data_IF_908185878937
#
_entry.id   IF_908185878937
#
_cell.length_a   1.000
_cell.length_b   1.000
_cell.length_c   1.000
_cell.angle_alpha   90.00
_cell.angle_beta   90.00
_cell.angle_gamma   90.00
#
_symmetry.space_group_name_H-M   'P 1'
#
loop_
_entity.id
_entity.type
_entity.pdbx_description
1 polymer ?
#
# COMPACT_ATOMS: atom_id res chain seq x y z
N UNK A 1 8.81 9.07 13.71
CA UNK A 1 8.02 9.38 14.89
C UNK A 1 7.01 8.27 15.70
N UNK A 2 7.32 7.60 16.30
CA UNK A 2 6.05 6.95 17.14
C UNK A 2 5.51 7.61 17.52
N UNK A 3 4.00 6.95 17.45
CA UNK A 3 2.44 7.82 18.52
C UNK A 3 2.50 5.94 19.10
N UNK A 4 1.65 6.64 20.36
CA UNK A 4 1.12 5.10 21.27
C UNK A 4 0.25 5.71 22.28
N UNK A 5 -0.69 4.89 22.69
CA UNK A 5 -1.60 4.81 23.39
C UNK A 5 -2.90 4.19 23.65
N UNK A 6 -3.94 4.80 24.52
CA UNK A 6 -5.16 4.11 24.07
C UNK A 6 -6.22 4.42 23.59
N UNK A 7 -7.32 4.54 22.73
CA UNK A 7 -8.46 5.33 22.49
C UNK A 7 -9.61 3.83 23.47
N UNK A 8 -10.10 4.44 24.07
CA UNK A 8 -11.25 4.22 25.15
C UNK A 8 -10.20 2.81 25.21
N UNK A 9 -10.72 1.67 25.29
CA UNK A 9 -9.77 -0.12 25.57
C UNK A 9 -9.24 -0.58 24.50
N UNK A 10 -8.80 0.04 24.03
CA UNK A 10 -7.93 -0.43 22.46
C UNK A 10 -6.39 0.33 22.43
N UNK A 11 -5.53 -0.89 22.32
CA UNK A 11 -4.52 -0.16 22.53
C UNK A 11 -4.10 0.58 20.89
N UNK A 12 -2.98 1.64 20.43
CA UNK A 12 -2.71 1.84 19.18
C UNK A 12 -1.13 2.37 19.57
N UNK A 13 -0.49 2.02 18.49
CA UNK A 13 0.99 2.64 17.71
C UNK A 13 1.05 2.99 16.43
N UNK A 14 1.31 4.07 16.45
CA UNK A 14 1.19 4.74 14.99
C UNK A 14 2.95 5.02 14.44
N UNK A 15 3.24 4.60 13.56
CA UNK A 15 4.89 4.66 13.11
C UNK A 15 4.64 5.68 12.20
N UNK A 16 5.30 6.53 11.65
CA UNK A 16 5.62 7.36 11.27
C UNK A 16 7.17 7.61 10.48
N UNK A 17 7.39 6.98 9.47
CA UNK A 17 8.57 7.26 9.12
C UNK A 17 8.66 8.11 7.11
N UNK A 18 9.77 8.49 6.70
CA UNK A 18 9.55 9.39 5.42
C UNK A 18 9.12 8.80 4.39
N UNK A 19 8.98 7.11 3.84
CA UNK A 19 8.18 6.45 3.13
C UNK A 19 6.89 6.18 3.73
N UNK A 20 6.49 6.21 4.94
CA UNK A 20 5.25 5.26 5.41
C UNK A 20 4.68 5.55 6.72
N UNK A 21 3.42 5.42 6.49
CA UNK A 21 2.66 5.03 7.88
C UNK A 21 2.14 4.04 8.29
N UNK A 22 2.33 3.38 9.38
CA UNK A 22 2.23 2.27 10.11
C UNK A 22 1.34 2.53 11.21
N UNK A 23 -0.09 1.66 11.16
CA UNK A 23 -0.77 1.85 12.43
C UNK A 23 -1.05 0.22 13.35
N UNK A 24 -0.96 0.12 14.19
CA UNK A 24 -0.97 -1.38 15.07
C UNK A 24 -2.03 -0.98 15.67
N UNK A 25 -3.11 -1.71 15.55
CA UNK A 25 -4.40 -1.83 16.90
C UNK A 25 -4.32 -3.15 17.43
N UNK A 26 -4.78 -3.39 18.36
CA UNK A 26 -4.49 -4.47 19.76
C UNK A 26 -3.81 -5.51 19.21
N UNK A 27 -2.79 -5.52 18.71
CA UNK A 27 -1.64 -5.93 18.06
C UNK A 27 -2.00 -7.25 17.18
N UNK A 28 -3.55 -7.45 16.90
CA UNK A 28 -4.16 -8.08 16.05
C UNK A 28 -3.91 -7.44 14.52
N UNK A 29 -4.29 -6.21 14.46
CA UNK A 29 -4.16 -5.71 12.97
C UNK A 29 -3.21 -4.51 13.12
N UNK A 30 -2.31 -4.90 11.59
CA UNK A 30 -1.45 -3.67 11.62
C UNK A 30 -1.49 -3.10 10.09
N UNK A 31 -1.88 -2.23 9.52
CA UNK A 31 -2.09 -1.79 8.58
C UNK A 31 -0.92 -0.42 7.78
N UNK A 32 -0.50 -0.81 6.99
CA UNK A 32 0.69 -0.14 6.39
C UNK A 32 0.18 0.92 5.10
N UNK A 33 0.62 2.30 4.80
CA UNK A 33 0.44 2.87 3.78
C UNK A 33 1.27 3.83 3.60
N UNK A 34 1.91 3.70 2.44
CA UNK A 34 2.79 4.96 1.95
C UNK A 34 1.93 6.53 2.56
N UNK A 35 3.20 7.51 2.48
CA UNK A 35 2.70 8.65 2.44
C UNK A 35 1.64 9.40 2.02
N UNK A 36 1.30 8.51 0.52
CA UNK A 36 0.01 9.52 -0.20
C UNK A 36 -1.13 8.81 0.22
N UNK A 37 -0.84 7.66 1.41
CA UNK A 37 -2.29 7.02 2.33
C UNK A 37 -2.55 5.64 1.28
N UNK A 38 -1.46 5.47 0.06
CA UNK A 38 -1.89 4.13 -0.87
C UNK A 38 -1.18 2.59 0.23
N UNK A 39 -2.64 2.31 0.55
CA UNK A 39 -2.50 0.70 1.03
C UNK A 39 -1.43 -0.09 0.38
N UNK A 40 -0.34 -0.45 0.73
CA UNK A 40 0.00 -1.93 0.56
C UNK A 40 0.38 -2.77 1.17
N UNK A 41 -0.33 -2.87 2.42
CA UNK A 41 0.26 -4.02 3.67
C UNK A 41 -0.77 -4.04 4.40
N UNK A 42 -1.60 -5.22 5.06
CA UNK A 42 -2.52 -5.40 6.05
C UNK A 42 -2.10 -6.92 6.58
N UNK A 43 -1.78 -6.65 7.92
CA UNK A 43 -1.43 -7.87 8.53
C UNK A 43 -3.24 -8.15 9.37
N UNK A 44 -3.52 -9.09 9.75
CA UNK A 44 -5.00 -9.32 10.64
C UNK A 44 -5.04 -10.60 10.53
N UNK A 45 -5.02 -11.39 11.71
CA UNK A 45 -5.60 -12.90 12.05
C UNK A 45 -4.98 -13.60 11.33
N UNK A 46 -3.27 -13.72 11.73
CA UNK A 46 -2.49 -14.95 11.42
C UNK A 46 -2.49 -14.57 9.57
N UNK A 47 -3.22 -13.75 8.97
CA UNK A 47 -2.69 -13.59 7.38
C UNK A 47 -2.39 -12.01 6.80
N UNK A 48 -0.84 -12.07 6.12
CA UNK A 48 -0.50 -10.73 5.27
C UNK A 48 -1.24 -10.74 4.53
N UNK A 49 -2.19 -9.62 4.15
CA UNK A 49 -2.03 -9.26 2.52
C UNK A 49 -1.39 -7.80 1.98
N UNK A 50 -0.96 -8.44 0.67
CA UNK A 50 0.02 -7.13 -0.02
C UNK A 50 -0.86 -6.86 -1.23
N UNK A 51 -1.02 -5.68 -1.24
CA UNK A 51 -1.13 -4.73 -2.52
C UNK A 51 -0.67 -4.40 -3.55
N UNK A 52 -0.74 -4.83 -4.65
CA UNK A 52 0.29 -4.48 -6.05
C UNK A 52 -0.62 -2.94 -6.26
N UNK A 53 0.49 -2.77 -7.01
CA UNK A 53 -0.23 -0.94 -8.04
C UNK A 53 -1.09 -1.61 -8.91
N UNK A 54 -1.10 -2.38 -9.53
CA UNK A 54 -1.86 -2.98 -10.07
C UNK A 54 -3.78 -3.08 -9.97
N UNK A 55 -3.65 -3.48 -8.30
CA UNK A 55 -4.98 -3.54 -7.53
C UNK A 55 -5.01 -4.77 -7.04
N UNK A 56 -4.42 -5.85 -7.62
CA UNK A 56 -4.26 -6.90 -7.34
C UNK A 56 -4.04 -7.66 -5.99
N UNK A 57 -4.61 -8.28 -4.76
CA UNK A 57 -4.08 -8.03 -3.15
C UNK A 57 -3.59 -9.79 -3.30
N UNK A 58 -2.92 -10.07 -2.98
CA UNK A 58 -2.16 -11.63 -2.22
C UNK A 58 -2.37 -11.61 -0.98
N UNK A 59 -3.01 -12.32 -0.45
CA UNK A 59 -3.50 -12.75 0.95
C UNK A 59 -1.96 -14.14 0.98
N UNK A 60 -1.52 -13.71 2.15
CA UNK A 60 -0.38 -14.99 2.68
C UNK A 60 -0.66 -15.66 3.83
N UNK A 61 -0.98 -16.45 4.53
CA UNK A 61 -1.07 -17.03 5.74
C UNK A 61 0.10 -18.36 5.80
N UNK A 62 0.38 -18.90 7.27
CA UNK A 62 1.27 -20.28 7.73
C UNK A 62 -0.45 -21.15 7.54
N UNK A 63 0.36 -22.20 7.02
CA UNK A 63 -0.96 -23.56 7.31
C UNK A 63 -0.15 -24.28 7.99
N UNK A 64 -0.46 -25.22 8.20
CA UNK A 64 -0.46 -26.56 9.13
C UNK A 64 1.31 -27.15 8.72
N UNK A 65 1.68 -26.70 7.14
CA UNK A 65 2.84 -27.49 7.20
C UNK A 65 3.43 -26.59 6.57
N UNK A 66 3.40 -25.81 5.34
CA UNK A 66 3.92 -24.43 4.41
C UNK A 66 2.90 -23.35 4.65
N UNK A 67 3.73 -22.29 3.92
CA UNK A 67 3.00 -20.64 3.69
C UNK A 67 2.50 -20.78 2.95
N UNK A 68 1.20 -20.25 2.68
CA UNK A 68 -0.39 -20.85 1.77
C UNK A 68 -0.59 -18.77 1.08
N UNK A 69 -0.95 -19.29 0.34
CA UNK A 69 -1.06 -17.96 -0.35
C UNK A 69 -2.06 -18.51 -1.38
N UNK A 70 -3.24 -17.12 -1.74
CA UNK A 70 -4.48 -16.59 -2.76
C UNK A 70 -4.35 -15.36 -3.39
N UNK A 71 -4.78 -15.25 -4.40
CA UNK A 71 -5.18 -13.84 -4.80
C UNK A 71 -6.83 -14.03 -3.99
N UNK A 72 -7.29 -12.45 -3.88
CA UNK A 72 -8.64 -12.56 -3.49
C UNK A 72 -9.52 -12.04 -4.60
N UNK A 73 -10.46 -12.22 -4.52
CA UNK A 73 -11.84 -11.67 -5.03
C UNK A 73 -12.21 -10.14 -5.47
N UNK A 74 -12.41 -9.70 -6.32
CA UNK A 74 -12.65 -8.13 -6.01
C UNK A 74 -13.49 -7.58 -4.86
N UNK A 75 -14.51 -8.45 -4.51
CA UNK A 75 -15.52 -7.90 -3.19
C UNK A 75 -14.36 -7.96 -1.99
N UNK A 76 -13.67 -9.48 -1.76
CA UNK A 76 -12.45 -9.30 -1.17
C UNK A 76 -11.76 -8.28 -0.60
N UNK A 77 -11.45 -8.19 -1.57
CA UNK A 77 -10.08 -7.18 -2.04
C UNK A 77 -10.86 -5.28 -1.37
N UNK A 78 -11.42 -5.13 -2.42
CA UNK A 78 -13.09 -3.96 -1.59
C UNK A 78 -12.99 -3.98 -0.30
N UNK A 79 -14.05 -5.01 -0.09
CA UNK A 79 -14.29 -5.04 2.22
C UNK A 79 -12.50 -4.83 3.11
N UNK A 80 -11.46 -5.55 2.33
CA UNK A 80 -10.11 -4.84 3.30
C UNK A 80 -9.62 -4.03 2.79
N UNK A 81 -9.62 -3.19 2.04
CA UNK A 81 -9.34 -1.95 1.67
C UNK A 81 -10.49 -0.78 2.40
N UNK A 82 -11.63 -0.96 2.39
CA UNK A 82 -13.06 -0.36 3.21
C UNK A 82 -12.80 -0.38 4.71
N UNK A 83 -12.33 -1.94 5.14
CA UNK A 83 -11.98 -1.80 6.81
C UNK A 83 -10.50 -0.85 6.70
N UNK A 84 -9.74 -0.79 5.90
CA UNK A 84 -8.22 -0.51 6.55
C UNK A 84 -8.30 1.22 6.26
N UNK A 85 -9.09 1.52 5.58
CA UNK A 85 -9.84 3.27 5.12
C UNK A 85 -10.68 3.42 6.68
N UNK A 86 -11.45 2.43 6.97
CA UNK A 86 -12.42 3.08 8.28
C UNK A 86 -11.33 3.06 9.75
N UNK A 87 -10.20 2.19 9.93
CA UNK A 87 -9.58 1.91 10.51
C UNK A 87 -8.52 3.26 11.17
N UNK A 88 -8.05 3.93 9.44
CA UNK A 88 -7.06 4.91 9.55
C UNK A 88 -8.32 6.12 9.82
N UNK A 89 -9.48 6.33 9.54
CA UNK A 89 -10.53 7.45 9.69
C UNK A 89 -11.16 7.01 11.85
N UNK A 90 -11.28 6.46 11.84
CA UNK A 90 -11.26 6.16 13.42
C UNK A 90 -9.87 6.40 14.43
N UNK A 91 -8.66 6.32 13.85
CA UNK A 91 -7.62 6.76 14.17
C UNK A 91 -7.46 8.48 14.08
N UNK A 92 -7.87 8.80 13.49
CA UNK A 92 -8.04 10.38 12.85
C UNK A 92 -8.44 11.19 13.38
N UNK A 93 -9.79 10.69 13.25
CA UNK A 93 -11.02 11.37 14.14
C UNK A 93 -10.73 10.94 15.87
N UNK A 94 -10.30 10.39 16.32
CA UNK A 94 -10.43 10.25 17.90
C UNK A 94 -8.60 10.05 18.43
N UNK A 95 -7.70 10.49 17.21
CA UNK A 95 -6.60 10.78 17.70
C UNK A 95 -6.34 12.35 18.71
N UNK A 96 -7.34 13.32 18.74
CA UNK A 96 -8.07 14.68 19.17
C UNK A 96 -9.09 14.39 20.01
N UNK A 97 -9.48 13.23 20.30
CA UNK A 97 -10.29 13.11 21.36
C UNK A 97 -10.42 13.24 22.75
N UNK A 98 -11.36 13.42 23.62
CA UNK A 98 -10.79 12.89 24.83
C UNK A 98 -10.58 11.51 25.73
N UNK A 99 -11.12 10.88 24.66
CA UNK A 99 -11.38 9.30 24.60
C UNK A 99 -9.48 8.75 24.11
N UNK A 100 -8.47 9.57 23.51
CA UNK A 100 -6.91 9.27 23.56
C UNK A 100 -6.69 9.42 24.63
N UNK A 101 -5.73 8.41 25.29
CA UNK A 101 -5.15 8.53 26.34
C UNK A 101 -3.76 8.52 25.55
N UNK A 102 -2.64 9.18 25.27
CA UNK A 102 -1.41 9.01 24.93
C UNK A 102 -0.60 8.53 25.76
N UNK A 103 0.44 7.73 25.27
CA UNK A 103 1.47 7.26 26.15
C UNK A 103 2.49 8.55 26.51
N UNK A 104 2.46 9.34 25.08
CA UNK A 104 3.28 10.44 25.39
C UNK A 104 2.70 11.13 24.26
N UNK A 105 2.13 12.24 24.90
CA UNK A 105 1.45 13.30 23.71
C UNK A 105 2.29 13.83 23.10
N UNK A 106 1.82 13.79 21.36
CA UNK A 106 2.71 14.28 20.63
C UNK A 106 2.92 15.96 20.74
N UNK A 107 3.89 16.39 20.04
CA UNK A 107 4.47 18.20 20.21
C UNK A 107 3.27 18.67 19.41
N UNK A 108 3.25 19.57 18.68
CA UNK A 108 2.57 20.79 17.92
C UNK A 108 3.59 19.98 16.10
N UNK A 109 4.76 19.81 16.17
CA UNK A 109 5.19 19.54 15.17
C UNK A 109 5.09 18.11 14.56
N UNK A 110 4.99 17.24 15.64
CA UNK A 110 4.07 16.08 15.48
C UNK A 110 3.29 16.14 15.23
N UNK A 111 2.37 16.53 15.73
CA UNK A 111 1.06 16.36 15.32
C UNK A 111 0.35 16.75 13.82
N UNK A 112 1.01 17.94 13.67
CA UNK A 112 0.78 18.54 12.41
C UNK A 112 1.34 18.00 11.11
N UNK A 113 2.47 16.83 11.09
CA UNK A 113 3.02 15.74 10.54
C UNK A 113 1.95 14.49 10.18
N UNK A 114 1.87 14.32 11.73
CA UNK A 114 0.67 13.39 11.87
C UNK A 114 -0.57 12.88 11.43
N UNK A 115 -1.71 14.42 11.32
CA UNK A 115 -2.79 14.38 11.01
C UNK A 115 -3.13 14.28 9.44
N UNK A 116 -2.07 14.85 8.77
CA UNK A 116 -2.55 14.99 7.14
C UNK A 116 -2.38 13.86 6.86
N UNK A 117 -1.43 12.74 7.44
CA UNK A 117 -1.39 11.58 6.84
C UNK A 117 -2.12 10.58 7.53
N UNK A 118 -2.77 10.52 8.05
CA UNK A 118 -4.04 10.22 8.44
C UNK A 118 -4.99 10.12 7.59
N UNK A 119 -5.39 11.34 7.69
CA UNK A 119 -6.41 12.03 6.52
C UNK A 119 -6.08 11.14 5.27
N UNK A 120 -5.01 11.18 4.64
CA UNK A 120 -4.73 10.20 3.45
C UNK A 120 -4.75 9.17 3.69
N UNK A 121 -4.46 8.38 4.73
CA UNK A 121 -4.83 7.02 4.56
C UNK A 121 -6.02 6.95 4.79
N UNK A 122 -7.20 7.47 5.56
CA UNK A 122 -8.21 7.30 5.86
C UNK A 122 -9.15 7.92 4.58
N UNK A 123 -8.38 8.06 3.45
CA UNK A 123 -8.97 8.66 2.17
C UNK A 123 -9.06 7.36 1.01
N UNK A 124 -7.90 6.34 1.23
CA UNK A 124 -7.97 5.11 0.40
C UNK A 124 -8.88 3.90 0.82
N UNK A 125 -10.04 4.38 0.26
CA UNK A 125 -10.91 3.27 -0.01
C UNK A 125 -10.94 2.79 -1.26
N UNK A 126 -12.22 1.62 -1.59
CA UNK A 126 -12.21 0.76 -2.07
C UNK A 126 -12.03 1.47 -3.65
N UNK A 127 -13.04 2.79 -3.81
CA UNK A 127 -12.77 3.61 -4.83
C UNK A 127 -11.48 3.93 -5.12
N UNK A 128 -10.80 4.46 -4.09
CA UNK A 128 -9.66 5.26 -4.63
C UNK A 128 -8.61 4.33 -5.08
N UNK A 129 -8.78 3.08 -4.39
CA UNK A 129 -7.42 2.18 -4.79
C UNK A 129 -8.21 1.38 -6.59
N UNK A 130 -9.38 1.76 -6.53
CA UNK A 130 -9.63 1.33 -7.97
C UNK A 130 -9.07 2.47 -9.21
N UNK A 131 -9.63 3.76 -9.04
CA UNK A 131 -9.07 4.89 -9.28
C UNK A 131 -7.43 4.37 -9.41
N UNK A 132 -6.64 4.42 -8.58
CA UNK A 132 -5.07 4.16 -8.27
C UNK A 132 -4.35 3.09 -9.33
N UNK A 133 -5.56 2.28 -9.25
CA UNK A 133 -4.89 0.51 -10.09
C UNK A 133 -5.38 1.26 -11.70
N UNK A 134 -6.51 2.18 -12.05
CA UNK A 134 -6.54 2.60 -13.34
C UNK A 134 -5.13 3.39 -13.82
N UNK A 135 -5.40 4.12 -12.50
CA UNK A 135 -3.86 5.07 -12.89
C UNK A 135 -2.47 4.31 -13.46
N UNK A 136 -2.13 3.43 -12.02
CA UNK A 136 -0.90 2.92 -12.72
C UNK A 136 -1.28 1.83 -14.12
N UNK A 137 -2.16 1.48 -14.51
CA UNK A 137 -2.47 0.74 -16.19
C UNK A 137 -2.41 1.78 -16.69
N UNK A 138 -2.95 2.85 -16.69
CA UNK A 138 -2.32 4.12 -18.19
C UNK A 138 -1.07 4.06 -18.40
N UNK A 139 -0.26 4.29 -17.33
CA UNK A 139 1.05 4.58 -17.47
C UNK A 139 2.11 3.34 -17.44
N UNK A 140 1.59 2.32 -17.07
CA UNK A 140 2.36 0.85 -17.16
C UNK A 140 1.78 -0.01 -17.90
N UNK A 141 3.07 -0.87 -18.64
CA UNK A 141 2.75 -1.78 -19.04
C UNK A 141 3.66 -2.86 -18.50
N UNK A 142 3.05 -4.38 -18.73
CA UNK A 142 3.72 -5.31 -17.54
C UNK A 142 5.36 -4.80 -17.31
N UNK A 143 5.61 -5.28 -16.00
CA UNK A 143 6.80 -5.23 -15.74
C UNK A 143 8.07 -5.89 -15.71
N UNK A 144 9.11 -5.93 -16.05
CA UNK A 144 9.82 -7.48 -15.93
C UNK A 144 10.06 -7.35 -14.72
N UNK A 145 11.30 -8.91 -14.58
CA UNK A 145 11.49 -8.98 -12.99
C UNK A 145 12.64 -8.18 -12.66
N UNK A 146 12.15 -7.57 -11.63
CA UNK A 146 13.70 -6.43 -10.92
C UNK A 146 14.73 -7.48 -10.06
N UNK A 147 15.78 -6.74 -10.42
CA UNK A 147 16.71 -7.31 -10.00
C UNK A 147 16.61 -7.58 -8.16
N UNK A 148 16.65 -8.34 -7.39
CA UNK A 148 16.36 -8.15 -5.79
C UNK A 148 16.54 -7.32 -5.01
N UNK A 149 17.72 -6.64 -5.10
CA UNK A 149 18.09 -5.38 -4.95
C UNK A 149 17.98 -4.49 -5.22
N UNK A 150 16.33 -4.43 -5.99
CA UNK A 150 15.41 -3.28 -6.80
C UNK A 150 14.50 -3.30 -6.15
N UNK A 151 14.02 -4.21 -5.37
CA UNK A 151 12.46 -4.24 -4.77
C UNK A 151 12.17 -3.08 -4.26
N UNK A 152 10.82 -2.77 -4.64
CA UNK A 152 10.63 -1.27 -4.31
C UNK A 152 11.12 0.24 -4.65
N UNK A 153 11.90 -0.27 -5.94
CA UNK A 153 12.73 0.77 -6.38
C UNK A 153 11.64 1.70 -7.72
N UNK A 154 11.55 2.93 -7.76
CA UNK A 154 10.49 3.75 -9.18
C UNK A 154 11.62 3.18 -10.56
N UNK A 155 9.91 2.34 -10.92
CA UNK A 155 10.72 1.84 -12.33
C UNK A 155 10.06 3.36 -13.25
N UNK A 156 10.92 3.38 -14.53
CA UNK A 156 10.55 4.29 -15.27
C UNK A 156 10.52 3.46 -16.66
N UNK A 157 9.56 3.37 -17.09
CA UNK A 157 9.30 2.40 -18.39
C UNK A 157 9.44 2.78 -19.68
N UNK A 158 10.88 2.83 -20.33
CA UNK A 158 11.28 3.65 -21.41
C UNK A 158 10.88 2.85 -22.75
N UNK A 159 10.64 1.51 -22.67
CA UNK A 159 10.43 0.56 -23.32
C UNK A 159 9.17 -0.13 -23.49
N UNK A 160 8.22 -1.11 -23.88
CA UNK A 160 7.24 -1.94 -23.69
C UNK A 160 7.56 -2.83 -24.62
N UNK A 161 7.89 -4.19 -24.12
CA UNK A 161 8.26 -5.08 -24.71
C UNK A 161 9.69 -5.93 -24.65
N UNK A 162 10.21 -6.25 -25.69
CA UNK A 162 11.84 -6.41 -25.64
C UNK A 162 12.01 -6.51 -27.41
N UNK A 163 13.00 -5.60 -28.22
CA UNK A 163 13.34 -5.78 -29.72
C UNK A 163 13.79 -6.74 -30.04
N UNK A 164 14.21 -8.36 -29.40
CA UNK A 164 14.58 -9.49 -29.61
C UNK A 164 13.14 -10.07 -29.59
N UNK A 165 12.49 -10.11 -28.58
CA UNK A 165 11.05 -11.21 -28.74
C UNK A 165 10.83 -12.64 -29.31
N UNK A 166 11.97 -12.68 -29.69
CA UNK A 166 11.83 -14.44 -30.28
C UNK A 166 12.33 -15.48 -28.90
N UNK A 167 12.78 -15.10 -27.82
CA UNK A 167 13.68 -16.00 -26.98
C UNK A 167 12.24 -16.88 -26.30
N UNK A 168 12.63 -18.44 -26.62
CA UNK A 168 11.79 -19.67 -26.39
C UNK A 168 12.20 -19.69 -24.86
N UNK A 169 12.64 -19.04 -23.90
CA UNK A 169 12.53 -19.82 -22.78
C UNK A 169 11.64 -18.45 -21.90
N UNK A 170 11.69 -17.07 -22.46
CA UNK A 170 11.19 -15.67 -21.87
C UNK A 170 9.69 -15.71 -21.79
N UNK A 171 8.89 -15.61 -20.49
CA UNK A 171 8.02 -15.54 -20.45
C UNK A 171 7.54 -14.05 -19.92
N UNK A 172 8.29 -13.16 -20.29
CA UNK A 172 8.58 -11.93 -19.99
C UNK A 172 7.96 -10.65 -20.46
N UNK A 173 8.35 -10.94 -21.81
CA UNK A 173 8.01 -9.78 -23.13
C UNK A 173 7.36 -10.69 -24.34
N UNK A 174 5.57 -10.95 -23.97
CA UNK A 174 5.11 -11.11 -24.94
C UNK A 174 4.56 -10.03 -25.89
N UNK A 175 4.78 -8.99 -25.23
CA UNK A 175 3.91 -7.61 -26.08
C UNK A 175 5.22 -7.39 -26.95
N UNK A 176 4.61 -6.74 -28.29
CA UNK A 176 5.47 -5.86 -29.40
C UNK A 176 6.31 -5.11 -28.68
N UNK A 177 7.70 -4.83 -28.94
CA UNK A 177 8.59 -3.97 -28.55
C UNK A 177 8.31 -2.72 -29.61
N UNK A 178 8.30 -1.46 -28.10
CA UNK A 178 7.93 -0.15 -28.53
C UNK A 178 9.03 0.70 -27.86
N UNK A 179 9.49 1.79 -27.96
CA UNK A 179 9.89 3.53 -27.67
C UNK A 179 8.92 4.00 -27.06
N UNK A 180 8.81 4.41 -26.01
CA UNK A 180 7.71 4.98 -25.60
C UNK A 180 8.40 6.88 -26.05
N UNK A 181 7.98 7.50 -26.52
CA UNK A 181 7.96 8.98 -27.14
C UNK A 181 7.87 9.79 -25.55
N UNK A 182 8.85 10.46 -25.65
CA UNK A 182 9.42 11.52 -24.66
C UNK A 182 8.23 12.06 -23.31
N UNK A 183 7.12 12.46 -24.58
CA UNK A 183 5.61 12.90 -23.97
C UNK A 183 4.94 12.01 -22.93
N UNK A 184 4.69 10.38 -23.58
CA UNK A 184 4.43 9.46 -22.40
C UNK A 184 5.52 8.88 -21.42
N UNK A 185 7.00 9.16 -21.95
CA UNK A 185 7.62 8.97 -20.53
C UNK A 185 7.61 9.74 -19.40
N UNK A 186 7.25 10.98 -19.79
CA UNK A 186 7.16 11.72 -18.14
C UNK A 186 5.75 11.73 -17.60
N UNK A 187 5.25 10.83 -18.27
CA UNK A 187 4.01 10.75 -17.25
C UNK A 187 4.20 9.62 -16.03
N UNK A 188 5.43 9.37 -16.02
CA UNK A 188 5.85 8.46 -15.01
C UNK A 188 6.25 9.05 -13.88
N UNK A 189 6.93 10.43 -13.82
CA UNK A 189 6.97 11.26 -13.03
C UNK A 189 6.22 12.81 -12.62
N UNK A 190 4.85 12.41 -13.57
CA UNK A 190 4.35 13.75 -13.50
C UNK A 190 3.44 13.84 -11.96
#
# INVERSE_FOLDING_TARGET
MIFSGRIDERAFAITLREGSLTASIDERLVIACDRGGRLYSVYRDGATFRRGLDGRILQKWRGDESRQRRWLTQPEADDLLDAASESFRWLRDSVNSPHCAWAQAPDAVEHAALLPTLERAAAFDSAAARADAEAFARVYRPIGILPPDQYLALVLQATEGCSFHTCTFCDLYHHPYRVKPVEEFRQHIA
#
